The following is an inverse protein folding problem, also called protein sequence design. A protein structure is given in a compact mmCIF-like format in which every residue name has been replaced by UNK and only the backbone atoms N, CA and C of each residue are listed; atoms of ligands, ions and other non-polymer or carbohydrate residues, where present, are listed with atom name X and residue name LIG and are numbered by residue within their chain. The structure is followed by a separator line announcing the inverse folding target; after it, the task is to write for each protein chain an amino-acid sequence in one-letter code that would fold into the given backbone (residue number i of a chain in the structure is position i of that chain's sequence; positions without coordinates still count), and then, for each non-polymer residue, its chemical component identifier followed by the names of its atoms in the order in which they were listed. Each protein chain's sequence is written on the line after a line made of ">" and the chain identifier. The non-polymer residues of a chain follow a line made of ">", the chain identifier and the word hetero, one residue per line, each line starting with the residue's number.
data_IF_880051518927
#
_entry.id   IF_880051518927
#
_cell.length_a   1.000
_cell.length_b   1.000
_cell.length_c   1.000
_cell.angle_alpha   90.00
_cell.angle_beta   90.00
_cell.angle_gamma   90.00
#
_symmetry.space_group_name_H-M   'P 1'
#
loop_
_entity.id
_entity.type
_entity.pdbx_description
1 polymer ?
#
# COMPACT_ATOMS: atom_id res chain seq x y z
N UNK A 1 -16.29 -36.70 1.85
CA UNK A 1 -15.79 -35.51 2.27
C UNK A 1 -14.72 -34.32 1.02
N UNK A 2 -15.30 -33.56 0.98
CA UNK A 2 -14.50 -32.39 -0.27
C UNK A 2 -13.80 -32.20 0.93
N UNK A 3 -12.56 -31.47 0.48
CA UNK A 3 -11.61 -30.76 0.89
C UNK A 3 -12.29 -29.56 0.54
N UNK A 4 -11.52 -28.09 1.65
CA UNK A 4 -12.51 -27.34 1.75
C UNK A 4 -11.78 -26.28 0.92
N UNK A 5 -12.81 -25.01 0.48
CA UNK A 5 -11.87 -24.44 -1.04
C UNK A 5 -11.08 -23.35 -0.58
N UNK A 6 -10.08 -23.31 -0.88
CA UNK A 6 -8.99 -21.71 -1.50
C UNK A 6 -8.38 -21.33 -0.53
N UNK A 7 -7.24 -21.28 0.29
CA UNK A 7 -6.32 -20.38 0.39
C UNK A 7 -5.49 -19.48 -0.48
N UNK A 8 -6.05 -20.19 -1.77
CA UNK A 8 -5.14 -19.31 -2.77
C UNK A 8 -5.72 -18.12 -3.59
N UNK A 9 -6.91 -17.86 -3.32
CA UNK A 9 -7.46 -16.09 -3.42
C UNK A 9 -6.73 -15.09 -2.65
N UNK A 10 -6.52 -15.28 -1.75
CA UNK A 10 -5.95 -14.11 0.13
C UNK A 10 -4.15 -14.28 -0.99
N UNK A 11 -3.42 -14.86 -1.82
CA UNK A 11 -2.62 -14.75 -2.69
C UNK A 11 -1.94 -13.64 -3.70
N UNK A 12 -3.27 -13.10 -3.85
CA UNK A 12 -2.99 -12.32 -5.97
C UNK A 12 -3.11 -10.71 -5.19
N UNK A 13 -3.79 -10.53 -4.12
CA UNK A 13 -3.83 -8.80 -3.68
C UNK A 13 -2.86 -8.63 -3.21
N UNK A 14 -1.84 -8.60 -2.49
CA UNK A 14 -0.80 -8.21 -2.04
C UNK A 14 0.44 -8.14 -3.61
N UNK A 15 0.48 -9.02 -4.89
CA UNK A 15 1.04 -8.98 -5.91
C UNK A 15 0.54 -7.58 -6.63
N UNK A 16 -1.20 -7.22 -6.62
CA UNK A 16 -1.44 -6.46 -7.66
C UNK A 16 -1.19 -5.12 -6.90
N UNK A 17 -1.01 -5.50 -5.77
CA UNK A 17 -0.24 -3.56 -4.60
C UNK A 17 0.81 -3.16 -5.10
N UNK A 18 1.86 -4.91 -5.22
CA UNK A 18 2.95 -4.51 -4.97
C UNK A 18 3.82 -3.89 -6.59
N UNK A 19 2.83 -4.22 -7.60
CA UNK A 19 2.91 -3.81 -8.85
C UNK A 19 2.66 -2.42 -9.18
N UNK A 20 1.65 -2.07 -8.48
CA UNK A 20 1.13 -0.09 -8.30
C UNK A 20 2.45 0.10 -7.86
N UNK A 21 2.82 -0.13 -6.61
CA UNK A 21 4.02 0.39 -5.75
C UNK A 21 5.16 0.73 -6.82
N UNK A 22 5.61 -0.12 -7.91
CA UNK A 22 7.00 -0.24 -8.64
C UNK A 22 6.72 0.63 -9.83
N UNK A 23 5.21 0.68 -10.26
CA UNK A 23 5.08 1.74 -11.62
C UNK A 23 5.06 3.17 -11.44
N UNK A 24 4.97 3.63 -9.91
CA UNK A 24 5.34 5.47 -10.04
C UNK A 24 6.40 5.76 -10.13
N UNK A 25 7.29 4.93 -10.64
CA UNK A 25 8.88 5.36 -10.60
C UNK A 25 9.60 5.65 -11.87
N UNK A 26 8.75 5.78 -13.02
CA UNK A 26 9.38 6.16 -14.05
C UNK A 26 8.52 7.09 -15.06
N UNK A 27 8.91 8.56 -15.46
CA UNK A 27 8.77 9.63 -16.02
C UNK A 27 9.43 9.49 -16.98
N UNK A 28 8.94 8.44 -18.52
CA UNK A 28 8.81 8.22 -19.43
C UNK A 28 8.87 9.34 -20.53
N UNK A 29 10.33 9.96 -20.94
CA UNK A 29 10.35 11.21 -21.11
C UNK A 29 9.56 11.01 -23.01
N UNK A 30 8.38 11.68 -23.48
CA UNK A 30 7.81 11.55 -24.78
C UNK A 30 7.42 13.29 -24.80
N UNK A 31 8.55 13.61 -26.13
CA UNK A 31 8.03 14.95 -26.58
C UNK A 31 6.68 15.03 -27.41
N UNK A 32 6.40 16.35 -27.10
CA UNK A 32 4.60 16.80 -27.88
C UNK A 32 5.23 16.64 -29.66
N UNK A 33 4.25 16.01 -30.25
CA UNK A 33 4.17 16.03 -31.68
C UNK A 33 2.30 16.82 -31.69
N UNK A 34 2.61 17.91 -32.56
CA UNK A 34 1.23 18.47 -32.44
C UNK A 34 0.52 18.01 -33.73
N UNK A 35 -0.58 17.44 -33.63
CA UNK A 35 -1.22 16.98 -35.36
C UNK A 35 -2.39 17.97 -35.02
N UNK A 36 -2.18 18.70 -36.62
CA UNK A 36 -3.65 19.63 -37.09
C UNK A 36 -3.75 17.82 -37.97
N UNK A 37 -5.34 18.02 -38.25
CA UNK A 37 -5.99 17.26 -39.28
C UNK A 37 -5.98 17.37 -40.62
N UNK A 38 -6.04 17.21 -41.81
CA UNK A 38 -7.07 17.13 -42.72
C UNK A 38 -7.55 15.60 -43.13
N UNK A 39 -8.55 15.92 -43.76
CA UNK A 39 -8.95 14.69 -44.62
C UNK A 39 -8.32 14.22 -45.95
N UNK A 40 -8.48 12.72 -46.39
CA UNK A 40 -8.92 12.50 -47.57
C UNK A 40 -8.02 11.16 -47.95
N UNK A 41 -8.79 10.26 -48.51
CA UNK A 41 -9.11 9.68 -49.49
C UNK A 41 -7.66 8.84 -50.34
N UNK A 42 -7.90 7.22 -50.33
CA UNK A 42 -7.62 6.46 -51.22
C UNK A 42 -6.24 5.83 -51.51
N UNK A 43 -6.35 4.12 -51.77
CA UNK A 43 -5.98 3.17 -52.84
C UNK A 43 -4.24 3.16 -52.91
N UNK A 44 -3.91 1.80 -52.96
CA UNK A 44 -3.25 1.17 -53.91
C UNK A 44 -1.65 0.60 -53.41
N UNK A 45 -1.75 -0.72 -53.05
CA UNK A 45 -0.51 -1.65 -53.73
C UNK A 45 0.44 -1.47 -53.52
N UNK A 46 1.44 -2.64 -52.42
CA UNK A 46 1.83 -3.55 -52.62
C UNK A 46 3.98 -2.93 -53.10
N UNK A 47 4.53 -4.46 -52.44
CA UNK A 47 5.53 -5.08 -52.68
C UNK A 47 7.32 -4.48 -52.82
N UNK A 48 7.98 -5.08 -51.50
CA UNK A 48 9.10 -5.49 -51.86
C UNK A 48 9.64 -5.53 -51.04
N UNK A 49 10.91 -6.57 -50.45
CA UNK A 49 11.97 -6.77 -49.58
C UNK A 49 13.28 -7.00 -50.96
N UNK A 50 14.03 -6.47 -49.68
CA UNK A 50 15.04 -7.51 -50.15
C UNK A 50 16.15 -7.13 -48.62
N UNK A 51 16.39 -8.42 -48.32
CA UNK A 51 17.51 -9.43 -48.18
C UNK A 51 18.73 -8.93 -47.18
N UNK A 52 19.34 -9.77 -46.36
CA UNK A 52 20.51 -9.56 -45.66
C UNK A 52 21.34 -10.05 -46.15
N UNK A 53 22.98 -9.64 -45.71
CA UNK A 53 24.16 -10.66 -45.73
C UNK A 53 24.85 -11.10 -44.92
N UNK A 54 24.95 -12.57 -44.64
CA UNK A 54 26.55 -13.12 -43.79
C UNK A 54 27.07 -12.43 -43.10
N UNK A 55 27.67 -13.00 -41.91
CA UNK A 55 28.47 -13.03 -41.29
C UNK A 55 29.41 -13.81 -41.95
N UNK A 56 31.42 -13.36 -40.96
CA UNK A 56 31.83 -14.66 -41.03
C UNK A 56 32.52 -14.40 -39.48
N UNK A 57 32.73 -15.49 -38.92
CA UNK A 57 34.24 -15.66 -37.70
C UNK A 57 35.20 -15.73 -37.86
N UNK A 58 35.75 -15.93 -36.60
CA UNK A 58 37.28 -14.98 -36.12
C UNK A 58 38.91 -16.06 -36.26
N UNK A 59 40.09 -15.39 -36.06
CA UNK A 59 40.37 -15.86 -34.86
C UNK A 59 41.70 -14.57 -34.74
N UNK A 60 42.32 -14.37 -33.05
CA UNK A 60 43.52 -14.48 -33.08
C UNK A 60 43.91 -14.17 -32.04
N UNK A 61 44.62 -14.61 -30.64
CA UNK A 61 45.52 -14.19 -29.34
C UNK A 61 46.21 -13.24 -29.66
N UNK A 62 46.27 -12.15 -28.07
CA UNK A 62 47.11 -11.07 -27.82
C UNK A 62 47.04 -10.73 -26.40
N UNK A 63 47.72 -11.81 -25.70
CA UNK A 63 49.05 -11.28 -24.76
C UNK A 63 48.23 -9.93 -23.90
N UNK A 64 47.99 -10.58 -22.27
CA UNK A 64 47.96 -9.84 -21.28
C UNK A 64 49.48 -8.73 -21.02
N UNK A 65 49.18 -7.39 -20.82
CA UNK A 65 50.01 -6.65 -20.24
C UNK A 65 49.33 -6.54 -18.39
N UNK A 66 50.14 -6.61 -17.39
CA UNK A 66 50.10 -6.25 -16.15
C UNK A 66 49.52 -4.68 -15.84
N UNK A 67 47.79 -4.84 -15.30
CA UNK A 67 47.29 -3.28 -14.69
C UNK A 67 47.63 -3.25 -13.37
N UNK A 68 48.55 -1.83 -13.12
CA UNK A 68 49.00 -1.11 -11.55
C UNK A 68 47.30 -1.79 -10.84
N UNK A 69 47.70 -2.01 -9.60
CA UNK A 69 46.60 -2.42 -8.48
C UNK A 69 46.13 -1.27 -8.62
N UNK A 70 44.56 -0.88 -8.54
CA UNK A 70 43.75 -0.32 -8.30
C UNK A 70 43.77 -0.33 -6.60
N UNK A 71 43.85 0.85 -5.57
CA UNK A 71 43.73 1.54 -4.39
C UNK A 71 42.15 0.89 -3.93
N UNK A 72 41.90 0.12 -3.12
CA UNK A 72 40.69 -0.32 -2.32
C UNK A 72 39.55 0.91 -2.37
N UNK A 73 38.90 1.27 -2.97
CA UNK A 73 38.05 2.09 -2.79
C UNK A 73 36.68 1.70 -1.47
N UNK A 74 37.29 2.08 -0.23
CA UNK A 74 36.09 2.46 0.99
C UNK A 74 34.93 2.79 0.39
N UNK A 75 33.61 2.09 -0.35
CA UNK A 75 32.69 2.18 -0.35
C UNK A 75 32.08 2.62 0.91
N UNK A 76 31.76 4.21 1.54
CA UNK A 76 31.18 4.21 2.35
C UNK A 76 29.92 4.31 2.32
N UNK A 77 29.02 3.40 3.47
CA UNK A 77 27.60 3.25 3.10
C UNK A 77 27.07 4.41 3.76
N UNK A 78 26.04 3.94 2.89
CA UNK A 78 25.09 5.23 3.50
C UNK A 78 24.42 4.98 5.12
N UNK A 79 24.69 6.05 5.83
CA UNK A 79 24.26 6.15 7.66
C UNK A 79 22.64 5.75 7.32
N UNK A 80 22.36 4.92 8.26
CA UNK A 80 20.81 4.36 7.98
C UNK A 80 20.38 4.67 9.75
N UNK A 81 19.42 5.03 9.97
CA UNK A 81 18.69 5.56 11.45
C UNK A 81 18.54 7.14 11.63
N UNK A 82 18.05 6.98 13.02
CA UNK A 82 17.51 8.37 13.10
C UNK A 82 18.59 9.62 12.74
N UNK A 83 18.53 10.90 12.27
CA UNK A 83 19.51 11.86 12.50
C UNK A 83 20.00 12.37 13.70
N UNK A 84 21.17 13.17 13.70
CA UNK A 84 21.57 13.59 15.18
C UNK A 84 20.98 14.35 15.17
N UNK A 85 21.29 14.98 16.43
CA UNK A 85 20.63 16.72 16.86
C UNK A 85 21.83 17.59 15.62
N UNK A 86 22.65 17.24 15.44
CA UNK A 86 23.45 18.05 14.73
C UNK A 86 23.24 17.80 13.12
N UNK A 87 23.35 16.67 12.81
CA UNK A 87 22.58 16.46 10.96
C UNK A 87 21.40 17.27 10.43
N UNK A 88 20.18 17.30 11.83
CA UNK A 88 19.45 17.86 11.72
C UNK A 88 19.44 19.03 11.78
N UNK A 89 20.33 19.53 12.24
CA UNK A 89 20.27 21.23 12.42
C UNK A 89 20.88 20.91 10.70
N UNK A 90 22.14 20.59 10.67
CA UNK A 90 22.63 20.95 8.89
C UNK A 90 21.71 20.88 8.02
N UNK A 91 21.29 19.97 8.21
CA UNK A 91 19.65 19.80 6.99
C UNK A 91 18.74 20.80 7.27
N UNK A 92 18.41 21.53 7.98
CA UNK A 92 17.59 22.47 8.40
C UNK A 92 18.18 23.76 7.78
N UNK A 93 19.11 24.22 8.13
CA UNK A 93 19.90 25.44 7.48
C UNK A 93 20.11 24.73 6.12
N UNK A 94 20.99 24.22 5.52
CA UNK A 94 20.48 23.81 3.74
C UNK A 94 18.86 24.23 3.41
N UNK A 95 18.22 23.48 4.06
CA UNK A 95 16.80 23.59 3.45
C UNK A 95 16.39 25.10 3.28
N UNK A 96 16.56 25.49 4.40
CA UNK A 96 16.44 27.26 4.47
C UNK A 96 17.01 27.67 3.34
N UNK A 97 18.32 27.66 3.15
CA UNK A 97 19.10 28.46 1.92
C UNK A 97 18.46 28.31 0.85
N UNK A 98 17.54 26.59 0.58
CA UNK A 98 17.49 26.41 -0.65
C UNK A 98 15.68 27.18 -1.29
N UNK A 99 14.99 26.86 0.36
CA UNK A 99 13.57 27.57 0.09
C UNK A 99 13.98 29.29 0.05
N UNK A 100 14.88 29.73 0.51
CA UNK A 100 15.77 31.01 0.18
C UNK A 100 15.72 31.55 -1.29
N UNK A 101 16.45 30.60 -1.75
CA UNK A 101 16.93 30.77 -3.39
C UNK A 101 15.56 30.72 -4.21
N UNK A 102 14.59 29.86 -3.93
CA UNK A 102 13.21 29.49 -4.02
C UNK A 102 12.51 30.47 -4.49
N UNK A 103 12.61 31.39 -3.06
CA UNK A 103 11.14 32.79 -3.09
C UNK A 103 12.34 33.38 -3.70
N UNK A 104 13.35 33.83 -3.99
CA UNK A 104 14.04 35.08 -4.48
C UNK A 104 14.03 34.84 -6.18
N UNK A 105 14.07 33.65 -6.69
CA UNK A 105 13.98 33.30 -8.06
C UNK A 105 11.86 33.59 -8.05
N UNK A 106 11.45 33.25 -7.36
CA UNK A 106 10.10 33.01 -7.46
C UNK A 106 9.37 34.79 -7.81
N UNK A 107 9.98 35.38 -6.47
CA UNK A 107 10.09 36.97 -6.70
C UNK A 107 10.59 37.49 -8.12
N UNK A 108 11.89 37.45 -8.50
CA UNK A 108 12.43 38.23 -9.60
C UNK A 108 11.22 37.71 -11.14
N UNK A 109 11.09 35.94 -10.87
CA UNK A 109 10.04 35.76 -12.65
C UNK A 109 8.96 36.49 -12.17
N UNK A 110 8.29 37.01 -10.94
CA UNK A 110 6.55 37.34 -10.57
C UNK A 110 6.11 36.56 -10.53
N UNK A 111 6.35 34.95 -10.75
CA UNK A 111 5.58 33.71 -10.47
C UNK A 111 5.19 33.04 -8.89
N UNK A 112 4.11 32.03 -8.80
CA UNK A 112 4.12 31.92 -7.42
C UNK A 112 5.43 30.62 -7.08
N UNK A 113 5.29 30.38 -5.88
CA UNK A 113 6.51 29.08 -5.39
C UNK A 113 6.17 27.94 -5.62
N UNK A 114 4.89 27.60 -5.83
CA UNK A 114 4.72 26.05 -6.50
C UNK A 114 4.62 26.12 -8.17
N UNK A 115 5.09 27.09 -8.87
CA UNK A 115 5.42 26.53 -10.39
C UNK A 115 7.18 25.91 -10.05
N UNK A 116 7.88 27.22 -9.55
CA UNK A 116 9.26 26.88 -9.33
C UNK A 116 9.14 25.12 -8.55
N UNK A 117 8.77 25.09 -7.55
CA UNK A 117 8.60 23.72 -7.06
C UNK A 117 7.95 22.27 -7.92
N UNK A 118 7.14 22.65 -8.96
CA UNK A 118 6.61 22.06 -9.78
C UNK A 118 7.74 21.59 -11.25
N UNK A 119 8.14 22.41 -11.29
CA UNK A 119 9.67 22.77 -12.29
C UNK A 119 10.88 21.94 -11.40
N UNK A 120 10.88 21.95 -10.61
CA UNK A 120 12.16 21.75 -9.45
C UNK A 120 11.59 20.04 -9.60
N UNK A 121 10.54 19.76 -8.81
CA UNK A 121 10.02 18.25 -8.93
C UNK A 121 10.39 17.59 -10.71
N UNK A 122 10.14 18.01 -11.77
CA UNK A 122 10.08 17.69 -12.88
C UNK A 122 11.65 17.43 -13.50
N UNK A 123 12.52 18.17 -12.61
CA UNK A 123 13.97 18.49 -13.03
C UNK A 123 14.82 17.12 -12.20
N UNK A 124 14.24 17.06 -10.88
CA UNK A 124 15.05 16.14 -10.21
C UNK A 124 14.46 14.53 -10.73
N UNK A 125 13.47 14.64 -11.40
CA UNK A 125 12.48 12.86 -11.88
C UNK A 125 11.81 12.68 -10.28
N UNK A 126 12.09 13.12 -9.51
CA UNK A 126 11.29 12.58 -8.55
C UNK A 126 10.44 14.05 -8.02
N UNK A 127 9.08 13.31 -7.16
CA UNK A 127 8.52 14.82 -6.35
C UNK A 127 9.17 14.89 -5.39
N UNK A 128 9.68 16.50 -4.65
CA UNK A 128 9.86 16.30 -3.49
C UNK A 128 9.06 16.54 -2.69
N UNK A 129 8.35 15.46 -2.39
CA UNK A 129 7.01 15.08 -1.56
C UNK A 129 7.99 14.28 -0.38
N UNK A 130 7.78 14.58 0.67
CA UNK A 130 8.30 13.62 1.86
C UNK A 130 7.47 12.14 1.75
N UNK A 131 8.23 11.26 0.90
CA UNK A 131 7.95 9.66 1.10
C UNK A 131 8.10 9.06 2.14
N UNK A 132 7.16 8.81 3.06
CA UNK A 132 7.68 8.21 4.37
C UNK A 132 8.55 7.05 3.97
N UNK A 133 9.74 7.26 4.93
CA UNK A 133 10.28 6.01 4.69
C UNK A 133 9.86 4.60 5.20
N UNK A 134 10.32 2.98 4.74
CA UNK A 134 9.63 1.78 5.13
C UNK A 134 9.20 2.22 7.25
N UNK A 135 10.63 2.67 7.58
CA UNK A 135 10.93 2.89 9.24
C UNK A 135 9.63 3.47 9.79
N UNK A 136 8.84 4.76 9.15
CA UNK A 136 8.26 5.47 9.50
C UNK A 136 6.53 4.49 9.18
N UNK A 137 6.40 3.41 8.08
CA UNK A 137 5.61 2.97 8.03
C UNK A 137 5.31 1.69 9.43
N UNK A 138 6.48 1.31 9.40
CA UNK A 138 6.82 0.32 10.40
C UNK A 138 6.17 0.90 11.85
N UNK A 139 7.05 1.54 12.32
CA UNK A 139 6.40 2.83 13.38
C UNK A 139 4.87 2.99 13.28
N UNK A 140 4.52 3.47 12.06
CA UNK A 140 2.75 3.60 12.83
C UNK A 140 2.37 2.13 12.71
N UNK A 141 2.76 1.32 12.24
CA UNK A 141 2.08 0.12 12.42
C UNK A 141 1.88 -0.56 13.15
N UNK A 142 3.43 -0.61 14.31
CA UNK A 142 3.58 -1.30 15.83
C UNK A 142 2.88 -0.30 16.87
N UNK A 143 2.32 0.59 16.82
CA UNK A 143 2.20 2.08 17.84
C UNK A 143 0.46 1.20 17.29
N UNK A 144 -0.10 1.15 16.23
CA UNK A 144 -1.94 0.49 16.22
C UNK A 144 -1.85 -0.82 16.53
N UNK A 145 -0.81 -1.67 16.27
CA UNK A 145 -0.80 -2.91 16.78
C UNK A 145 0.35 -3.75 18.13
N UNK A 146 0.19 -2.38 19.16
CA UNK A 146 1.27 -2.50 19.90
C UNK A 146 1.40 -3.83 20.73
N UNK A 147 -0.45 -3.92 21.00
CA UNK A 147 -0.52 -4.81 22.28
C UNK A 147 0.09 -6.77 21.61
N UNK A 148 -0.25 -6.67 20.08
CA UNK A 148 -0.05 -8.02 19.44
C UNK A 148 1.39 -8.21 19.33
N UNK A 149 2.06 -6.98 18.69
CA UNK A 149 3.77 -7.02 18.35
C UNK A 149 4.43 -7.10 20.03
N UNK A 150 4.24 -6.63 20.59
CA UNK A 150 4.50 -6.85 22.34
C UNK A 150 4.38 -8.36 22.58
N UNK A 151 3.28 -9.18 22.39
CA UNK A 151 2.77 -10.20 22.72
C UNK A 151 3.75 -11.48 21.91
N UNK A 152 3.82 -10.76 20.46
CA UNK A 152 4.74 -12.06 19.61
C UNK A 152 5.89 -11.49 19.97
N UNK A 153 6.99 -10.86 20.75
CA UNK A 153 8.06 -10.54 20.94
C UNK A 153 8.27 -11.55 22.86
N UNK A 154 7.20 -11.54 23.40
CA UNK A 154 6.81 -11.81 25.16
C UNK A 154 7.54 -10.62 25.63
N UNK A 155 8.14 -9.59 24.99
CA UNK A 155 8.72 -8.23 25.89
C UNK A 155 7.01 -7.29 26.17
N UNK A 156 6.45 -6.87 27.31
CA UNK A 156 5.62 -6.00 27.62
C UNK A 156 6.27 -4.41 27.13
N UNK A 157 7.38 -3.83 27.26
CA UNK A 157 8.00 -2.71 27.12
C UNK A 157 9.08 -2.38 25.69
N UNK A 158 8.26 -3.54 24.30
CA UNK A 158 9.33 -3.59 23.48
C UNK A 158 8.96 -2.11 22.70
N UNK A 159 10.18 -1.57 21.94
CA UNK A 159 10.12 -0.40 21.33
C UNK A 159 10.19 -1.08 19.95
N UNK A 160 9.72 -0.10 18.55
CA UNK A 160 9.69 -0.26 17.20
C UNK A 160 11.27 -0.79 16.76
N UNK A 161 12.27 0.31 17.73
CA UNK A 161 13.64 -0.79 17.47
C UNK A 161 14.09 -1.89 17.56
N UNK A 162 13.55 -2.53 18.66
CA UNK A 162 13.44 -3.60 19.06
C UNK A 162 13.44 -4.92 18.10
N UNK A 163 11.94 -4.32 17.55
CA UNK A 163 10.98 -5.96 17.01
C UNK A 163 11.16 -5.52 15.49
N UNK A 164 11.50 -4.80 14.76
CA UNK A 164 11.55 -3.99 13.35
C UNK A 164 12.45 -5.85 12.76
N UNK A 165 13.58 -6.24 13.12
CA UNK A 165 14.25 -7.32 12.42
C UNK A 165 13.43 -8.49 12.58
N UNK A 166 12.81 -8.94 13.40
CA UNK A 166 12.33 -10.20 13.95
C UNK A 166 11.22 -10.39 13.51
N UNK A 167 9.83 -9.31 13.07
CA UNK A 167 8.98 -8.93 12.46
C UNK A 167 9.14 -9.55 10.64
N UNK A 168 10.48 -8.56 10.42
CA UNK A 168 10.99 -9.25 9.33
C UNK A 168 11.24 -10.27 8.90
N UNK A 169 11.72 -11.44 9.59
CA UNK A 169 11.85 -12.76 9.68
C UNK A 169 11.10 -13.38 9.63
N UNK A 170 9.71 -12.80 10.21
CA UNK A 170 8.54 -13.94 10.55
C UNK A 170 7.77 -13.63 9.38
N UNK A 171 7.71 -12.78 8.50
CA UNK A 171 6.75 -12.03 7.33
C UNK A 171 7.55 -11.76 6.35
N UNK A 172 7.95 -13.10 5.33
CA UNK A 172 8.28 -12.31 3.97
C UNK A 172 7.40 -11.09 3.34
N UNK A 173 6.61 -11.06 3.68
CA UNK A 173 5.65 -9.78 2.64
C UNK A 173 5.77 -8.43 3.66
N UNK A 174 5.77 -8.43 5.15
CA UNK A 174 6.51 -7.29 5.74
C UNK A 174 6.18 -6.12 5.22
N UNK A 175 7.30 -5.40 4.03
CA UNK A 175 6.88 -4.25 3.31
C UNK A 175 5.48 -3.97 2.70
N UNK A 176 4.61 -5.01 2.25
CA UNK A 176 3.72 -5.16 1.53
C UNK A 176 2.55 -4.78 2.80
N UNK A 177 2.73 -5.77 3.78
CA UNK A 177 1.64 -5.55 4.94
C UNK A 177 1.72 -4.17 5.62
N UNK A 178 2.70 -3.66 6.01
CA UNK A 178 2.85 -1.91 6.92
C UNK A 178 2.29 -0.85 5.91
N UNK A 179 2.90 -1.29 4.86
CA UNK A 179 1.53 -0.02 3.64
C UNK A 179 0.78 -0.39 3.24
N UNK A 180 0.12 -1.31 3.03
CA UNK A 180 -1.50 -1.59 2.94
C UNK A 180 -1.82 -1.37 4.60
N UNK A 181 -1.13 -1.90 5.50
CA UNK A 181 -2.46 -1.68 6.83
C UNK A 181 -2.42 0.08 7.03
N UNK A 182 -0.98 0.75 6.71
CA UNK A 182 -1.29 1.97 6.80
C UNK A 182 -2.33 3.14 5.98
N UNK A 183 -2.60 2.20 4.39
CA UNK A 183 -3.30 3.05 3.80
C UNK A 183 -4.91 2.45 4.38
N UNK A 184 -4.72 1.33 4.76
CA UNK A 184 -6.15 1.54 5.32
C UNK A 184 -6.44 2.18 6.35
N UNK A 185 -5.83 2.56 7.66
CA UNK A 185 -5.92 3.06 8.39
C UNK A 185 -6.31 4.79 8.76
N UNK A 186 -5.35 5.30 7.40
CA UNK A 186 -5.70 6.66 6.61
C UNK A 186 -6.69 6.46 6.29
N UNK A 187 -7.75 5.66 6.15
CA UNK A 187 -9.26 5.64 5.52
C UNK A 187 -9.78 5.27 6.68
N UNK A 188 -9.31 5.07 7.66
CA UNK A 188 -10.43 5.07 8.85
C UNK A 188 -10.81 6.44 9.30
N UNK A 189 -9.76 7.46 9.39
CA UNK A 189 -10.04 8.58 10.15
C UNK A 189 -11.98 9.15 9.39
N UNK A 190 -12.67 9.96 9.94
CA UNK A 190 -14.25 10.11 9.75
C UNK A 190 -13.80 11.09 8.27
N UNK A 191 -13.28 10.57 7.28
CA UNK A 191 -14.34 11.46 6.14
C UNK A 191 -15.54 11.70 6.30
N UNK A 192 -16.49 12.54 6.20
CA UNK A 192 -17.73 12.88 5.70
C UNK A 192 -17.67 12.02 4.15
N UNK A 193 -18.96 11.30 4.19
CA UNK A 193 -19.54 10.26 3.09
C UNK A 193 -19.40 11.18 1.93
N UNK A 194 -19.41 12.37 1.29
CA UNK A 194 -18.90 13.05 0.08
C UNK A 194 -17.32 13.13 0.09
N UNK A 195 -16.40 13.00 1.29
CA UNK A 195 -15.25 13.14 0.75
C UNK A 195 -14.83 11.96 0.74
N UNK A 196 -14.83 10.72 1.31
CA UNK A 196 -14.95 9.34 1.16
C UNK A 196 -15.23 8.94 -0.91
N UNK A 197 -16.26 10.09 -1.05
CA UNK A 197 -16.62 8.96 -2.40
C UNK A 197 -15.84 10.06 -3.48
N UNK A 198 -15.56 11.17 -3.32
CA UNK A 198 -14.24 11.80 -3.96
C UNK A 198 -13.16 11.15 -4.09
N UNK A 199 -12.63 10.18 -3.02
CA UNK A 199 -11.36 9.46 -2.42
C UNK A 199 -11.41 8.40 -3.86
N UNK A 200 -12.90 7.99 -2.99
CA UNK A 200 -13.14 6.55 -4.09
C UNK A 200 -12.76 6.86 -5.49
N UNK A 201 -13.61 7.76 -5.74
CA UNK A 201 -13.42 8.15 -7.28
C UNK A 201 -11.99 8.20 -7.79
N UNK A 202 -11.70 8.99 -7.38
CA UNK A 202 -10.10 9.56 -7.59
C UNK A 202 -8.96 7.91 -7.63
N UNK A 203 -9.29 7.61 -6.20
CA UNK A 203 -8.35 6.06 -6.50
C UNK A 203 -8.89 5.59 -7.66
N UNK A 204 -10.25 5.05 -8.16
CA UNK A 204 -11.32 3.82 -8.82
C UNK A 204 -9.95 4.67 -10.56
N UNK A 205 -10.31 6.23 -10.59
CA UNK A 205 -9.74 6.63 -11.77
C UNK A 205 -8.14 6.22 -12.32
N UNK A 206 -7.60 6.33 -11.14
CA UNK A 206 -5.94 5.79 -11.15
C UNK A 206 -5.59 4.18 -11.48
N UNK A 207 -6.51 3.88 -10.77
CA UNK A 207 -6.47 2.26 -11.34
C UNK A 207 -6.94 1.92 -12.79
N UNK A 208 -8.05 2.72 -13.22
CA UNK A 208 -8.47 3.24 -14.62
C UNK A 208 -7.09 3.36 -15.40
N UNK A 209 -6.20 4.32 -14.85
CA UNK A 209 -5.55 5.05 -15.73
C UNK A 209 -4.63 3.65 -16.09
N UNK A 210 -4.06 3.26 -14.74
CA UNK A 210 -3.26 1.95 -14.90
C UNK A 210 -3.32 1.14 -15.79
N UNK A 211 -4.74 1.08 -15.93
CA UNK A 211 -5.02 -0.52 -16.89
C UNK A 211 -4.99 -0.05 -18.13
N UNK A 212 -5.34 1.13 -18.58
CA UNK A 212 -5.32 1.73 -19.87
C UNK A 212 -3.99 1.68 -19.97
N UNK A 213 -3.39 2.39 -19.66
CA UNK A 213 -1.64 2.27 -19.71
C UNK A 213 -1.12 0.73 -19.98
N UNK A 214 -1.68 -0.20 -19.04
CA UNK A 214 -0.93 -1.39 -19.34
C UNK A 214 -1.83 -1.98 -20.62
N UNK A 215 -2.78 -1.54 -20.65
CA UNK A 215 -3.97 -1.78 -22.06
C UNK A 215 -2.22 -1.19 -23.33
N UNK A 216 -2.59 -0.68 -23.47
CA UNK A 216 -1.07 0.14 -24.34
C UNK A 216 0.15 -0.34 -24.50
N UNK A 217 0.59 -0.76 -23.49
CA UNK A 217 1.70 -0.69 -23.35
C UNK A 217 1.89 -2.31 -24.14
N UNK A 218 1.14 -3.05 -23.15
CA UNK A 218 1.33 -4.62 -23.45
C UNK A 218 0.22 -5.56 -23.85
N UNK A 219 -1.12 -4.65 -24.30
CA UNK A 219 -2.31 -5.20 -25.22
C UNK A 219 -2.91 -6.14 -23.89
N UNK A 220 -3.12 -6.18 -22.56
CA UNK A 220 -3.72 -6.85 -22.13
C UNK A 220 -5.06 -6.60 -21.50
N UNK A 221 -6.04 -7.56 -21.87
CA UNK A 221 -7.45 -6.83 -21.64
C UNK A 221 -7.85 -7.19 -20.12
N UNK A 222 -8.77 -5.96 -19.44
CA UNK A 222 -8.79 -5.74 -18.07
C UNK A 222 -10.07 -5.40 -17.93
N UNK A 223 -10.35 -6.05 -16.94
CA UNK A 223 -11.53 -5.52 -15.60
C UNK A 223 -11.34 -5.21 -14.64
N UNK A 224 -11.98 -3.76 -14.35
CA UNK A 224 -11.73 -3.09 -13.00
C UNK A 224 -12.92 -3.30 -11.87
N UNK A 225 -13.03 -3.70 -10.89
CA UNK A 225 -14.37 -3.36 -10.05
C UNK A 225 -14.09 -3.27 -8.81
N UNK A 226 -14.75 -2.17 -8.44
CA UNK A 226 -14.63 -1.74 -6.76
C UNK A 226 -16.18 -1.46 -6.57
N UNK A 227 -16.42 -1.83 -5.19
CA UNK A 227 -17.47 -1.19 -4.50
C UNK A 227 -16.66 -0.62 -2.93
N UNK A 228 -17.80 0.04 -2.26
CA UNK A 228 -17.22 0.36 -0.98
C UNK A 228 -17.97 -0.99 0.21
N UNK A 229 -17.73 -0.87 1.16
CA UNK A 229 -17.38 -2.16 2.09
C UNK A 229 -19.11 -1.94 2.91
N UNK A 230 -19.17 -0.39 3.54
CA UNK A 230 -20.91 -0.11 4.14
C UNK A 230 -21.86 -0.15 3.43
N UNK A 231 -22.91 -0.84 3.73
CA UNK A 231 -24.00 -0.60 3.09
C UNK A 231 -24.74 0.79 3.28
N UNK A 232 -24.58 1.52 4.06
CA UNK A 232 -25.58 2.48 4.89
C UNK A 232 -24.66 3.93 4.17
N UNK A 233 -23.30 3.99 4.07
CA UNK A 233 -22.75 4.68 3.83
C UNK A 233 -21.95 4.74 2.11
N UNK A 234 -21.78 3.45 1.79
CA UNK A 234 -21.34 3.51 0.68
C UNK A 234 -21.95 2.93 -0.53
N UNK A 235 -23.41 3.19 -0.27
CA UNK A 235 -24.57 1.86 -1.01
C UNK A 235 -24.36 2.79 -2.62
N UNK A 236 -24.34 3.92 -2.73
CA UNK A 236 -23.74 4.67 -3.82
C UNK A 236 -21.94 4.35 -4.78
N UNK A 237 -21.57 3.85 -3.82
CA UNK A 237 -20.05 3.55 -4.28
C UNK A 237 -19.68 2.18 -4.80
N UNK A 238 -20.01 2.00 -6.17
CA UNK A 238 -19.38 0.86 -7.04
C UNK A 238 -19.40 1.80 -8.58
N UNK A 239 -17.87 1.15 -8.68
CA UNK A 239 -17.49 0.83 -10.02
C UNK A 239 -17.11 0.11 -11.26
N UNK A 240 -17.21 0.19 -12.32
CA UNK A 240 -16.89 -0.77 -13.21
C UNK A 240 -16.17 -0.15 -14.14
N UNK A 241 -15.41 -0.76 -14.54
CA UNK A 241 -14.36 -0.25 -15.88
C UNK A 241 -13.83 -1.60 -16.94
N UNK A 242 -14.27 -1.73 -17.82
CA UNK A 242 -13.87 -2.52 -19.23
C UNK A 242 -12.61 -1.90 -19.79
N UNK A 243 -11.32 -2.54 -19.99
CA UNK A 243 -10.84 -2.26 -21.41
C UNK A 243 -11.23 -1.98 -22.53
N UNK A 244 -10.94 -1.58 -23.40
CA UNK A 244 -12.39 -1.30 -25.18
C UNK A 244 -12.15 -2.71 -25.60
N UNK A 245 -10.88 -3.41 -25.61
CA UNK A 245 -11.16 -4.64 -26.42
C UNK A 245 -12.16 -5.78 -25.33
N UNK A 246 -12.92 -5.15 -24.41
CA UNK A 246 -13.45 -5.82 -23.32
C UNK A 246 -15.03 -6.00 -23.13
N UNK A 247 -15.32 -4.83 -23.94
CA UNK A 247 -16.45 -3.42 -23.41
C UNK A 247 -17.67 -4.61 -23.85
N UNK A 248 -17.80 -5.12 -25.17
CA UNK A 248 -19.48 -5.16 -25.46
C UNK A 248 -19.75 -6.57 -25.39
N UNK A 249 -19.14 -7.57 -25.72
CA UNK A 249 -19.01 -9.02 -26.06
C UNK A 249 -19.32 -9.64 -24.50
N UNK A 250 -18.00 -9.57 -23.70
CA UNK A 250 -17.74 -10.59 -22.80
C UNK A 250 -18.47 -10.51 -21.70
N UNK A 251 -18.81 -9.91 -21.01
CA UNK A 251 -20.43 -9.43 -19.98
C UNK A 251 -21.41 -10.49 -20.18
N UNK A 252 -21.74 -9.90 -21.59
CA UNK A 252 -23.15 -10.24 -22.55
C UNK A 252 -23.00 -11.78 -22.90
N UNK A 253 -22.11 -12.35 -23.35
CA UNK A 253 -21.78 -13.63 -24.39
C UNK A 253 -21.29 -14.93 -23.50
N UNK A 254 -20.62 -14.14 -22.67
CA UNK A 254 -19.67 -15.18 -21.59
C UNK A 254 -20.10 -14.80 -20.70
N UNK A 255 -20.32 -14.08 -19.75
CA UNK A 255 -20.98 -13.74 -17.98
C UNK A 255 -22.49 -14.19 -18.31
N UNK A 256 -23.03 -13.77 -19.45
CA UNK A 256 -24.65 -13.96 -19.18
C UNK A 256 -24.95 -12.65 -18.78
N UNK A 257 -24.45 -11.51 -18.30
CA UNK A 257 -24.62 -10.62 -17.40
C UNK A 257 -24.87 -9.10 -17.55
N UNK A 258 -26.00 -8.44 -17.38
CA UNK A 258 -25.42 -7.10 -17.21
C UNK A 258 -24.27 -6.21 -16.33
N UNK A 259 -24.02 -5.03 -16.51
CA UNK A 259 -22.76 -4.40 -15.77
C UNK A 259 -23.66 -4.24 -14.37
N UNK A 260 -24.53 -4.01 -14.74
CA UNK A 260 -25.58 -3.74 -13.12
C UNK A 260 -25.53 -5.26 -12.53
N UNK A 261 -26.02 -6.18 -13.16
CA UNK A 261 -25.98 -7.29 -12.37
C UNK A 261 -24.49 -7.74 -11.95
N UNK A 262 -23.86 -7.71 -12.53
CA UNK A 262 -22.47 -7.72 -12.03
C UNK A 262 -21.82 -7.14 -10.93
N UNK A 263 -21.94 -5.64 -11.23
CA UNK A 263 -21.79 -5.02 -10.06
C UNK A 263 -22.59 -4.99 -8.55
N UNK A 264 -24.30 -5.80 -9.06
CA UNK A 264 -25.32 -5.83 -7.72
C UNK A 264 -24.80 -7.35 -6.92
N UNK A 265 -24.08 -8.23 -7.88
CA UNK A 265 -23.59 -9.76 -7.40
C UNK A 265 -22.48 -9.18 -6.38
N UNK A 266 -21.55 -8.21 -6.71
CA UNK A 266 -20.09 -8.15 -6.29
C UNK A 266 -20.32 -7.19 -4.90
N UNK A 267 -21.33 -6.16 -4.88
CA UNK A 267 -21.76 -5.61 -3.65
C UNK A 267 -22.62 -7.21 -2.90
N UNK A 268 -23.12 -7.38 -3.44
CA UNK A 268 -23.72 -8.70 -2.34
C UNK A 268 -22.88 -9.15 -1.45
N UNK A 269 -21.63 -9.20 -2.15
CA UNK A 269 -20.60 -10.39 -1.65
C UNK A 269 -19.72 -9.46 -0.67
N UNK A 270 -19.48 -8.69 -1.11
CA UNK A 270 -19.12 -7.52 0.18
C UNK A 270 -19.67 -7.74 1.11
N UNK A 271 -20.97 -7.41 1.11
CA UNK A 271 -21.59 -6.60 2.42
C UNK A 271 -21.79 -8.25 3.59
N UNK A 272 -21.85 -8.99 2.24
CA UNK A 272 -22.21 -10.77 2.78
C UNK A 272 -20.90 -11.34 4.17
N UNK A 273 -19.71 -10.90 3.00
CA UNK A 273 -18.44 -11.26 3.76
C UNK A 273 -18.33 -10.20 4.62
N UNK A 274 -18.40 -9.14 4.77
CA UNK A 274 -18.60 -8.08 6.23
C UNK A 274 -19.84 -8.30 7.16
N UNK A 275 -20.76 -8.62 6.95
CA UNK A 275 -21.80 -9.33 8.08
C UNK A 275 -21.01 -10.71 8.67
N UNK A 276 -20.79 -11.81 7.70
CA UNK A 276 -20.30 -12.37 8.64
C UNK A 276 -19.21 -12.25 9.17
N UNK A 277 -18.20 -11.62 9.00
CA UNK A 277 -16.72 -11.31 9.58
C UNK A 277 -17.31 -10.43 11.12
N UNK A 278 -18.19 -9.54 11.41
CA UNK A 278 -18.85 -8.87 12.28
C UNK A 278 -19.38 -9.91 13.35
N UNK A 279 -20.54 -11.04 12.63
CA UNK A 279 -21.08 -11.62 13.38
C UNK A 279 -20.02 -12.96 14.19
N UNK A 280 -18.67 -13.07 13.50
CA UNK A 280 -17.75 -13.69 14.15
C UNK A 280 -16.66 -12.88 14.83
N UNK A 281 -16.25 -11.55 14.87
CA UNK A 281 -16.20 -10.90 15.83
C UNK A 281 -17.09 -10.92 17.26
N UNK A 282 -18.58 -10.34 16.81
CA UNK A 282 -19.48 -10.91 18.37
C UNK A 282 -19.21 -11.89 19.02
N UNK A 283 -19.25 -13.05 18.42
CA UNK A 283 -18.51 -14.43 19.07
C UNK A 283 -17.55 -14.13 20.03
N UNK A 284 -16.35 -14.02 19.53
CA UNK A 284 -15.18 -13.74 20.02
C UNK A 284 -15.08 -12.90 21.05
N UNK A 285 -16.04 -12.08 21.26
CA UNK A 285 -16.13 -10.73 22.11
C UNK A 285 -17.17 -11.21 23.22
N UNK A 286 -17.67 -12.07 22.59
CA UNK A 286 -18.48 -12.67 24.06
C UNK A 286 -17.84 -13.54 24.88
N UNK A 287 -17.48 -14.82 24.17
CA UNK A 287 -16.21 -15.67 24.98
C UNK A 287 -15.46 -15.12 25.92
N UNK A 288 -14.61 -13.64 25.31
CA UNK A 288 -13.72 -12.90 25.87
C UNK A 288 -14.54 -12.73 26.89
N UNK A 289 -15.62 -11.75 26.95
CA UNK A 289 -16.10 -11.31 28.29
C UNK A 289 -16.68 -12.05 29.36
N UNK A 290 -16.50 -13.51 28.73
CA UNK A 290 -17.78 -14.85 29.38
C UNK A 290 -16.08 -15.10 30.55
N UNK A 291 -14.83 -15.33 29.52
CA UNK A 291 -13.42 -15.82 30.37
C UNK A 291 -13.03 -14.62 31.37
N UNK A 292 -13.23 -13.66 31.17
CA UNK A 292 -13.04 -12.26 31.96
C UNK A 292 -14.13 -12.10 33.50
N UNK A 293 -15.19 -12.49 32.95
CA UNK A 293 -15.96 -12.71 34.19
C UNK A 293 -15.42 -13.96 35.35
N UNK A 294 -15.67 -14.76 34.52
CA UNK A 294 -14.99 -15.80 35.21
C UNK A 294 -13.93 -15.92 36.19
N UNK A 295 -12.84 -15.38 35.79
CA UNK A 295 -11.68 -14.50 36.51
C UNK A 295 -12.13 -13.70 37.30
N UNK A 296 -12.62 -12.61 37.26
CA UNK A 296 -13.19 -12.03 38.49
C UNK A 296 -14.02 -12.61 39.66
N UNK A 297 -15.00 -13.58 39.15
CA UNK A 297 -15.44 -14.37 39.92
C UNK A 297 -14.29 -15.39 40.91
N UNK A 298 -13.54 -16.17 40.44
CA UNK A 298 -12.67 -16.54 41.06
C UNK A 298 -11.50 -16.10 42.33
N UNK A 299 -11.20 -14.67 41.91
CA UNK A 299 -10.75 -13.95 42.55
C UNK A 299 -11.18 -13.51 43.80
N UNK A 300 -12.71 -13.01 43.60
CA UNK A 300 -13.18 -12.65 44.74
C UNK A 300 -13.71 -13.88 45.74
N UNK A 301 -13.64 -15.08 45.77
CA UNK A 301 -13.85 -16.58 45.68
C UNK A 301 -12.47 -16.85 46.97
N UNK A 302 -11.79 -16.40 47.47
CA UNK A 302 -10.46 -17.02 47.56
C UNK A 302 -10.34 -16.09 48.82
N UNK A 303 -11.07 -14.73 49.71
CA UNK A 303 -11.08 -13.85 50.95
C UNK A 303 -12.04 -14.72 52.04
N UNK A 304 -12.67 -15.54 52.13
CA UNK A 304 -14.05 -15.65 52.44
C UNK A 304 -14.44 -17.31 53.30
N UNK A 305 -12.75 -17.80 54.29
CA UNK A 305 -12.87 -18.42 54.99
C UNK A 305 -11.70 -18.41 55.76
N UNK A 306 -11.69 -17.83 56.91
CA UNK A 306 -10.77 -17.95 58.15
C UNK A 306 -11.20 -16.82 59.31
N UNK A 307 -12.20 -17.32 60.00
CA UNK A 307 -12.44 -16.43 61.48
C UNK A 307 -13.15 -17.78 61.95
N UNK A 308 -12.74 -19.15 61.93
CA UNK A 308 -12.29 -20.06 63.55
C UNK A 308 -12.29 -18.97 64.49
N UNK A 309 -13.21 -19.07 65.46
CA UNK A 309 -13.23 -19.21 67.21
C UNK A 309 -12.86 -17.73 67.89
N UNK A 310 -14.22 -17.14 68.33
CA UNK A 310 -14.15 -17.44 69.80
C UNK A 310 -14.92 -17.09 70.79
N UNK A 311 -16.62 -17.86 70.12
CA UNK A 311 -17.62 -17.84 71.63
C UNK A 311 -17.51 -17.64 72.88
N UNK A 312 -16.87 -16.28 73.52
CA UNK A 312 -16.87 -15.84 74.76
C UNK A 312 -17.95 -15.96 75.15
N UNK A 313 -18.77 -16.98 75.75
CA UNK A 313 -20.23 -16.61 77.12
C UNK A 313 -19.11 -15.94 78.26
N UNK A 314 -20.11 -14.95 78.38
CA UNK A 314 -19.85 -14.01 79.82
C UNK A 314 -21.48 -14.16 79.77
N UNK A 315 -21.89 -14.84 80.71
CA UNK A 315 -22.88 -15.09 82.29
C UNK A 315 -22.26 -14.08 82.52
N UNK A 316 -23.23 -13.08 83.09
CA UNK A 316 -23.33 -12.13 84.38
C UNK A 316 -24.41 -11.78 84.87
N UNK A 317 -24.76 -12.45 86.07
CA UNK A 317 -25.45 -12.12 87.35
C UNK A 317 -25.33 -11.38 88.31
N UNK A 318 -26.24 -10.37 88.28
CA UNK A 318 -26.57 -9.91 89.27
C UNK A 318 -27.44 -8.52 88.81
#
# INVERSE_FOLDING_TARGET
>A
MLPPPSRQLLALLPTLLSLWARNLGHPSVRSNASLASPRGNDSGSASSLPSAPSAPAPPSDHSAPPGPSSPAGTSESFKVGALTKEERRFVQEVAKDAFKMLTDASAKINRPLDVLVHVLNKLIGNKVTYSRSLWNYWVSYFWRHCREERDRVGNPDAQPSDNFESFQEEFPEWEELIIADFHRAAAVEVETVGKRERSFQKWFSNMVDLAAWGEEVHGFQSMVMACGESVNEDQALGQLHLSKNLEDDFLKERLLMTENALLGQMKIHSYDYVAKDYAKQLVEDREAKEEERKLEAELFSEDGSDSDGDDNDNDFNT
#
